data_IF_700365146948
#
_entry.id   IF_700365146948
#
_cell.length_a   1.000
_cell.length_b   1.000
_cell.length_c   1.000
_cell.angle_alpha   90.00
_cell.angle_beta   90.00
_cell.angle_gamma   90.00
#
_symmetry.space_group_name_H-M   'P 1'
#
loop_
_entity.id
_entity.type
_entity.pdbx_description
1 polymer ?
#
# COMPACT_ATOMS: atom_id res chain seq x y z
N UNK A 1 -26.60 37.69 -28.46
CA UNK A 1 -26.68 36.32 -28.55
C UNK A 1 -24.87 35.80 -28.29
N UNK A 2 -24.33 36.31 -29.28
CA UNK A 2 -23.18 36.09 -29.52
C UNK A 2 -22.26 35.18 -28.48
N UNK A 3 -22.65 36.19 -27.17
CA UNK A 3 -21.48 36.34 -26.08
C UNK A 3 -22.13 34.48 -25.17
N UNK A 4 -23.38 34.57 -24.75
CA UNK A 4 -23.69 33.06 -24.37
C UNK A 4 -23.35 32.12 -25.14
N UNK A 5 -23.59 32.05 -26.16
CA UNK A 5 -22.85 30.92 -27.75
C UNK A 5 -21.62 30.85 -26.97
N UNK A 6 -20.63 31.85 -26.93
CA UNK A 6 -19.41 32.06 -26.57
C UNK A 6 -19.18 31.36 -25.20
N UNK A 7 -19.73 31.57 -24.37
CA UNK A 7 -19.61 30.85 -22.91
C UNK A 7 -20.23 29.77 -22.75
N UNK A 8 -21.13 29.41 -23.13
CA UNK A 8 -21.41 27.64 -23.35
C UNK A 8 -20.69 26.83 -24.13
N UNK A 9 -19.90 27.29 -25.45
CA UNK A 9 -18.38 26.32 -25.92
C UNK A 9 -17.72 26.68 -24.67
N UNK A 10 -17.22 27.49 -24.37
CA UNK A 10 -16.10 27.63 -23.58
C UNK A 10 -16.57 27.01 -22.31
N UNK A 11 -17.49 26.61 -21.47
CA UNK A 11 -17.77 25.62 -20.62
C UNK A 11 -18.30 24.28 -20.71
N UNK A 12 -18.18 24.05 -22.24
CA UNK A 12 -18.14 22.78 -22.68
C UNK A 12 -17.12 21.39 -21.97
N UNK A 13 -15.77 21.89 -22.29
CA UNK A 13 -14.81 21.39 -22.36
C UNK A 13 -14.45 20.58 -20.81
N UNK A 14 -14.28 22.05 -20.09
CA UNK A 14 -14.57 21.60 -18.10
C UNK A 14 -15.76 20.35 -17.73
N UNK A 15 -16.62 21.18 -18.55
CA UNK A 15 -18.21 20.07 -17.68
C UNK A 15 -17.94 18.77 -18.13
N UNK A 16 -17.55 18.33 -19.21
CA UNK A 16 -17.43 17.24 -20.05
C UNK A 16 -16.19 16.46 -18.95
N UNK A 17 -15.09 16.83 -18.84
CA UNK A 17 -14.14 16.80 -17.91
C UNK A 17 -14.37 16.27 -16.50
N UNK A 18 -15.41 17.13 -16.10
CA UNK A 18 -15.57 17.21 -14.97
C UNK A 18 -17.03 15.86 -14.35
N UNK A 19 -17.33 15.75 -15.69
CA UNK A 19 -18.34 14.59 -15.27
C UNK A 19 -18.00 13.55 -15.80
N UNK A 20 -16.84 13.43 -16.50
CA UNK A 20 -15.45 11.90 -16.42
C UNK A 20 -15.23 11.79 -15.30
N UNK A 21 -14.51 12.58 -14.51
CA UNK A 21 -13.81 12.69 -13.42
C UNK A 21 -14.28 12.30 -12.42
N UNK A 22 -15.76 12.29 -12.34
CA UNK A 22 -16.84 12.00 -11.51
C UNK A 22 -17.15 10.63 -11.81
N UNK A 23 -17.43 10.18 -12.92
CA UNK A 23 -17.72 9.04 -13.21
C UNK A 23 -16.30 7.82 -13.36
N UNK A 24 -14.98 8.07 -12.86
CA UNK A 24 -14.14 7.40 -12.92
C UNK A 24 -13.43 7.55 -11.64
N UNK A 25 -14.25 8.39 -10.73
CA UNK A 25 -13.91 8.20 -8.96
C UNK A 25 -15.12 7.71 -8.70
N UNK A 26 -16.09 7.29 -9.04
CA UNK A 26 -17.07 6.42 -8.97
C UNK A 26 -17.13 5.40 -8.86
N UNK A 27 -15.58 4.23 -9.39
CA UNK A 27 -15.45 3.09 -9.79
C UNK A 27 -14.59 2.68 -8.52
N UNK A 28 -14.43 1.55 -8.32
CA UNK A 28 -13.75 0.95 -7.61
C UNK A 28 -12.23 0.79 -7.69
N UNK A 29 -11.11 1.85 -6.75
CA UNK A 29 -10.31 1.56 -6.60
C UNK A 29 -9.21 0.65 -6.81
N UNK A 30 -8.10 0.19 -7.42
CA UNK A 30 -7.34 -0.27 -7.71
C UNK A 30 -6.37 -1.00 -6.42
N UNK A 31 -6.66 -0.28 -5.12
CA UNK A 31 -5.89 -0.95 -3.85
C UNK A 31 -7.10 -1.09 -3.41
N UNK A 32 -8.38 -0.80 -3.18
CA UNK A 32 -9.40 -1.67 -2.78
C UNK A 32 -9.79 -2.97 -3.39
N UNK A 33 -9.19 -3.17 -4.76
CA UNK A 33 -8.98 -4.30 -5.46
C UNK A 33 -8.11 -5.54 -5.27
N UNK A 34 -6.64 -4.63 -5.18
CA UNK A 34 -5.37 -5.60 -4.50
C UNK A 34 -6.16 -5.79 -3.00
N UNK A 35 -6.94 -5.20 -2.37
CA UNK A 35 -7.22 -5.74 -0.84
C UNK A 35 -7.82 -6.58 -0.52
N UNK A 36 -9.35 -6.69 -1.78
CA UNK A 36 -10.07 -7.76 -1.61
C UNK A 36 -9.32 -8.97 -2.29
N UNK A 37 -8.02 -8.72 -3.47
CA UNK A 37 -7.77 -9.70 -3.92
C UNK A 37 -6.99 -10.89 -2.76
N UNK A 38 -6.62 -10.06 -1.83
CA UNK A 38 -5.56 -10.64 -0.93
C UNK A 38 -6.79 -11.27 0.51
N UNK A 39 -7.93 -10.55 0.12
CA UNK A 39 -8.57 -10.83 1.55
C UNK A 39 -9.24 -12.08 1.56
N UNK A 40 -9.74 -12.74 -0.04
CA UNK A 40 -10.30 -13.66 -0.19
C UNK A 40 -9.35 -14.79 -0.25
N UNK A 41 -8.20 -14.40 -0.46
CA UNK A 41 -6.97 -15.43 -0.76
C UNK A 41 -6.31 -16.19 0.65
N UNK A 42 -6.09 -15.18 1.65
CA UNK A 42 -5.10 -15.44 2.67
C UNK A 42 -5.98 -15.16 4.02
N UNK A 43 -5.56 -15.51 5.14
CA UNK A 43 -6.65 -15.54 5.99
C UNK A 43 -5.96 -14.42 6.91
N UNK A 44 -6.65 -13.93 7.78
CA UNK A 44 -6.15 -12.67 8.78
C UNK A 44 -5.32 -12.64 9.25
N UNK A 45 -4.81 -11.51 9.72
CA UNK A 45 -3.26 -11.42 10.23
C UNK A 45 -1.99 -11.34 9.34
N UNK A 46 -2.37 -11.35 7.57
CA UNK A 46 -1.16 -11.54 6.65
C UNK A 46 0.27 -11.15 6.89
N UNK A 47 1.36 -11.50 6.88
CA UNK A 47 2.70 -10.53 6.59
C UNK A 47 2.14 -10.30 5.13
N UNK A 48 2.22 -9.02 5.11
CA UNK A 48 2.59 -8.81 3.79
C UNK A 48 3.04 -7.38 3.89
N UNK A 49 4.60 -7.25 2.69
CA UNK A 49 4.96 -5.27 2.56
C UNK A 49 3.97 -4.75 1.78
N UNK A 50 3.53 -3.64 2.31
CA UNK A 50 2.48 -2.75 1.65
C UNK A 50 3.47 -1.35 1.49
N UNK A 51 3.63 -0.84 0.32
CA UNK A 51 4.18 0.50 0.20
C UNK A 51 3.34 1.21 0.67
N UNK A 52 3.52 2.26 1.42
CA UNK A 52 2.84 3.63 1.97
C UNK A 52 1.77 4.51 0.70
N UNK A 53 0.89 3.54 0.23
CA UNK A 53 -0.32 4.33 -0.66
C UNK A 53 -1.21 4.30 0.20
N UNK A 54 -1.15 3.48 1.22
CA UNK A 54 -2.70 3.38 1.83
C UNK A 54 -2.75 4.11 3.14
N UNK A 55 -3.98 4.31 4.06
CA UNK A 55 -4.05 4.53 5.23
C UNK A 55 -4.04 3.40 5.98
N UNK A 56 -3.83 3.95 7.45
CA UNK A 56 -3.56 2.90 8.50
C UNK A 56 -4.97 1.95 8.63
N UNK A 57 -6.41 2.36 8.35
CA UNK A 57 -7.37 1.62 8.46
C UNK A 57 -7.32 0.33 6.90
N UNK A 58 -6.04 1.41 5.98
CA UNK A 58 -6.16 -0.46 5.21
C UNK A 58 -6.12 -1.74 5.99
N UNK A 59 -5.20 -1.79 6.57
CA UNK A 59 -4.52 -2.95 7.56
C UNK A 59 -5.57 -4.01 8.88
N UNK A 60 -7.14 -2.82 9.42
CA UNK A 60 -7.39 -3.32 9.83
C UNK A 60 -9.16 -4.40 9.32
N UNK A 61 -9.21 -5.12 9.69
CA UNK A 61 -10.06 -5.82 9.41
C UNK A 61 -11.42 -5.11 9.66
N UNK A 62 -12.21 -4.45 9.60
CA UNK A 62 -13.36 -3.95 9.85
C UNK A 62 -13.37 -2.14 9.47
N UNK A 63 -13.81 -1.73 8.78
CA UNK A 63 -13.69 0.13 8.30
C UNK A 63 -15.31 0.51 8.60
N UNK A 64 -16.06 -0.68 8.09
CA UNK A 64 -17.58 -0.64 8.85
C UNK A 64 -18.32 -0.81 9.85
N UNK A 65 -18.07 -0.89 10.81
CA UNK A 65 -18.69 -0.85 12.14
C UNK A 65 -19.05 -2.89 12.96
N UNK A 66 -19.45 -3.39 11.64
CA UNK A 66 -19.96 -5.00 12.11
C UNK A 66 -18.73 -5.83 11.77
N UNK A 67 -19.16 -7.34 12.23
CA UNK A 67 -17.66 -7.86 12.26
C UNK A 67 -17.92 -8.50 10.81
N UNK A 68 -16.99 -9.26 10.47
CA UNK A 68 -17.14 -10.09 9.25
C UNK A 68 -17.26 -11.37 9.33
N UNK A 69 -17.93 -12.07 8.18
CA UNK A 69 -19.07 -13.41 8.63
C UNK A 69 -17.33 -14.62 8.96
N UNK A 70 -15.91 -14.08 8.53
CA UNK A 70 -15.19 -14.98 8.85
C UNK A 70 -14.61 -15.34 10.44
N UNK A 71 -15.26 -14.07 11.08
CA UNK A 71 -14.60 -13.54 12.48
C UNK A 71 -15.58 -14.00 13.51
N UNK A 72 -15.61 -14.81 14.51
CA UNK A 72 -16.53 -15.43 15.16
C UNK A 72 -15.91 -15.04 17.17
N UNK A 73 -16.61 -15.20 18.08
CA UNK A 73 -16.41 -14.93 19.66
C UNK A 73 -15.68 -16.31 20.35
N UNK A 74 -14.81 -16.34 20.61
CA UNK A 74 -14.73 -18.28 21.45
C UNK A 74 -14.41 -17.26 22.93
N UNK A 75 -14.54 -18.23 23.52
CA UNK A 75 -14.34 -18.08 25.19
C UNK A 75 -13.21 -17.81 26.05
N UNK A 76 -13.57 -16.85 27.00
CA UNK A 76 -11.91 -16.52 27.75
C UNK A 76 -11.11 -17.58 27.77
N UNK A 77 -9.64 -17.52 27.63
CA UNK A 77 -8.95 -18.71 28.17
C UNK A 77 -8.30 -17.90 29.32
N UNK A 78 -7.56 -18.92 29.87
CA UNK A 78 -7.02 -18.59 31.48
C UNK A 78 -6.13 -17.42 31.44
N UNK A 79 -6.10 -16.46 32.01
CA UNK A 79 -5.48 -15.09 31.95
C UNK A 79 -6.49 -13.81 31.14
N UNK A 80 -7.13 -13.54 30.03
CA UNK A 80 -8.17 -13.19 29.64
C UNK A 80 -9.15 -12.43 30.37
N UNK A 81 -9.66 -11.29 30.60
CA UNK A 81 -10.34 -10.66 31.34
C UNK A 81 -12.23 -10.53 30.21
N UNK A 82 -11.75 -11.20 29.39
CA UNK A 82 -13.51 -11.29 27.92
C UNK A 82 -12.81 -12.27 27.25
N UNK A 83 -13.96 -12.33 26.43
CA UNK A 83 -14.27 -13.17 24.97
C UNK A 83 -12.92 -13.21 24.44
N UNK A 84 -12.33 -13.84 23.57
CA UNK A 84 -11.71 -13.60 22.35
C UNK A 84 -12.53 -13.50 20.98
N UNK A 85 -11.63 -13.28 20.05
CA UNK A 85 -12.07 -13.60 18.82
C UNK A 85 -11.31 -14.52 17.83
N UNK A 86 -12.21 -15.65 16.92
CA UNK A 86 -11.92 -16.67 16.39
C UNK A 86 -11.83 -16.90 14.86
N UNK A 87 -10.71 -17.31 14.31
CA UNK A 87 -11.03 -17.18 12.96
C UNK A 87 -10.08 -18.15 12.37
N UNK A 88 -10.72 -18.79 11.29
CA UNK A 88 -9.77 -19.66 10.17
C UNK A 88 -8.13 -19.36 9.82
N UNK A 89 -7.00 -20.09 10.98
CA UNK A 89 -6.13 -20.08 10.31
C UNK A 89 -5.24 -20.44 9.45
N UNK A 90 -3.91 -20.40 9.00
CA UNK A 90 -3.53 -20.86 8.19
C UNK A 90 -3.14 -22.36 8.22
N UNK A 91 -3.73 -23.67 7.02
CA UNK A 91 -3.88 -24.96 7.45
C UNK A 91 -5.51 -25.22 7.65
N UNK A 92 -6.29 -24.30 8.11
CA UNK A 92 -7.84 -24.50 8.04
C UNK A 92 -8.09 -24.87 9.88
N UNK A 93 -7.45 -24.61 10.68
CA UNK A 93 -7.75 -24.92 11.63
C UNK A 93 -7.94 -23.66 12.09
N UNK A 94 -8.83 -23.50 13.54
CA UNK A 94 -9.47 -22.73 13.94
C UNK A 94 -8.28 -22.23 15.52
N UNK A 95 -8.06 -20.49 15.25
CA UNK A 95 -7.51 -20.07 15.68
C UNK A 95 -8.21 -18.72 17.38
N UNK A 96 -7.75 -19.23 17.90
CA UNK A 96 -8.37 -18.22 18.96
C UNK A 96 -7.48 -17.12 19.91
N UNK A 97 -8.17 -15.37 19.74
CA UNK A 97 -6.77 -14.30 19.74
C UNK A 97 -7.57 -13.46 20.87
N UNK A 98 -6.75 -12.98 21.96
CA UNK A 98 -7.98 -12.45 22.73
C UNK A 98 -7.94 -10.91 22.03
N UNK A 99 -7.42 -10.44 21.04
CA UNK A 99 -7.42 -9.30 20.09
C UNK A 99 -8.18 -9.68 19.10
N UNK A 100 -8.85 -8.50 18.41
CA UNK A 100 -9.19 -8.43 17.34
C UNK A 100 -8.73 -8.73 15.99
N UNK A 101 -8.22 -9.31 15.41
CA UNK A 101 -7.37 -9.70 14.58
C UNK A 101 -7.42 -8.56 13.46
N UNK A 102 -6.12 -8.20 13.21
CA UNK A 102 -5.66 -7.32 11.93
C UNK A 102 -5.91 -7.91 10.36
N UNK A 103 -6.59 -7.07 9.00
CA UNK A 103 -6.06 -8.05 8.17
C UNK A 103 -5.01 -8.00 7.81
N UNK A 104 -4.09 -7.18 7.80
CA UNK A 104 -2.37 -7.34 7.61
C UNK A 104 -1.57 -6.60 8.15
N UNK A 105 -0.84 -7.79 8.79
CA UNK A 105 0.65 -7.53 9.74
C UNK A 105 1.39 -6.54 8.81
N UNK A 106 1.69 -5.63 9.07
CA UNK A 106 2.72 -4.94 8.26
C UNK A 106 4.34 -5.24 9.30
N UNK A 107 5.57 -4.90 8.30
CA UNK A 107 6.48 -4.58 8.92
C UNK A 107 6.78 -3.39 9.57
N UNK A 108 7.04 -3.08 10.65
CA UNK A 108 6.57 -2.09 11.23
C UNK A 108 7.02 -0.85 11.53
N UNK A 109 6.90 0.30 11.87
CA UNK A 109 7.16 1.23 11.65
C UNK A 109 6.60 2.57 10.28
N UNK A 110 5.68 3.04 10.46
CA UNK A 110 5.33 4.05 8.87
C UNK A 110 5.77 4.60 8.44
N UNK A 111 6.49 4.40 7.48
CA UNK A 111 7.29 5.12 6.15
C UNK A 111 6.73 5.96 5.40
N UNK A 112 6.51 7.44 5.65
CA UNK A 112 5.62 8.08 4.73
C UNK A 112 6.07 7.67 3.58
N UNK A 113 5.21 7.88 2.63
CA UNK A 113 5.09 7.65 1.13
C UNK A 113 6.20 8.49 0.22
N UNK A 114 6.49 10.00 1.21
CA UNK A 114 7.41 10.40 0.72
C UNK A 114 9.46 10.25 1.21
N UNK A 115 9.31 9.14 2.24
CA UNK A 115 10.40 8.96 3.00
C UNK A 115 10.80 7.73 2.70
N UNK A 116 10.16 7.05 1.93
CA UNK A 116 9.76 5.83 1.69
C UNK A 116 11.51 4.76 1.19
N UNK A 117 11.92 6.11 0.26
CA UNK A 117 12.94 5.87 -0.30
C UNK A 117 14.51 5.91 0.40
N UNK A 118 14.18 5.47 1.40
CA UNK A 118 15.23 6.19 2.90
C UNK A 118 15.61 4.83 3.21
N UNK A 119 14.27 3.61 3.10
CA UNK A 119 14.26 2.51 3.84
C UNK A 119 14.38 1.22 2.57
N UNK A 120 14.91 1.60 1.40
CA UNK A 120 14.66 0.89 0.08
C UNK A 120 16.51 0.65 -0.19
N UNK A 121 16.41 -0.82 -0.13
CA UNK A 121 18.16 -1.32 -0.29
C UNK A 121 17.47 -2.81 -0.82
N UNK A 122 18.62 -3.38 -1.69
CA UNK A 122 18.32 -4.56 -2.05
C UNK A 122 18.12 -6.01 -0.69
N UNK A 123 18.89 -5.59 0.00
CA UNK A 123 19.16 -6.33 1.57
C UNK A 123 17.52 -6.66 1.91
N UNK A 124 17.04 -5.83 1.74
CA UNK A 124 15.52 -5.55 2.52
C UNK A 124 14.54 -6.66 1.95
N UNK A 125 14.75 -7.33 0.67
CA UNK A 125 13.73 -8.47 -0.04
C UNK A 125 14.38 -9.57 1.41
N UNK A 126 15.85 -10.05 1.25
CA UNK A 126 16.11 -11.00 2.40
C UNK A 126 15.57 -10.81 3.85
N UNK A 127 14.85 -9.66 3.57
CA UNK A 127 14.79 -9.25 5.40
C UNK A 127 13.07 -9.68 5.31
N UNK A 128 12.22 -9.53 4.56
CA UNK A 128 10.98 -9.56 3.86
C UNK A 128 10.76 -11.46 4.13
N UNK A 129 11.52 -11.88 3.60
CA UNK A 129 11.83 -13.43 3.88
C UNK A 129 11.64 -13.95 5.15
N UNK A 130 12.86 -13.44 5.61
CA UNK A 130 13.06 -13.67 7.18
C UNK A 130 11.90 -13.78 8.13
N UNK A 131 11.48 -12.90 8.12
CA UNK A 131 10.38 -12.52 8.71
C UNK A 131 8.81 -12.67 8.53
N UNK A 132 9.13 -13.34 6.70
CA UNK A 132 7.81 -14.06 6.45
C UNK A 132 6.65 -13.33 5.63
N UNK A 133 6.87 -12.29 5.51
CA UNK A 133 6.51 -11.01 4.18
C UNK A 133 6.69 -11.73 2.94
N UNK A 134 5.70 -13.07 2.46
CA UNK A 134 6.29 -13.23 1.32
C UNK A 134 5.24 -12.22 0.06
N UNK A 135 4.75 -11.93 0.34
CA UNK A 135 4.09 -10.77 -0.69
C UNK A 135 4.23 -9.44 -0.58
N UNK A 136 4.33 -8.91 -1.47
CA UNK A 136 5.16 -7.45 -1.55
C UNK A 136 3.89 -6.57 -2.52
N UNK A 137 3.39 -5.66 -2.19
CA UNK A 137 2.68 -4.91 -2.88
C UNK A 137 3.18 -3.79 -3.39
N UNK A 138 3.68 -3.21 -4.42
CA UNK A 138 4.07 -1.67 -5.36
C UNK A 138 2.80 -1.32 -5.69
N UNK A 139 3.25 0.01 -5.65
CA UNK A 139 2.16 1.16 -6.03
C UNK A 139 3.05 2.45 -6.98
N UNK A 140 2.72 1.85 -8.07
CA UNK A 140 3.33 2.91 -9.48
C UNK A 140 3.95 4.51 -8.44
N UNK A 141 2.83 5.37 -7.81
CA UNK A 141 3.10 6.49 -7.40
C UNK A 141 4.37 6.72 -6.41
N UNK A 142 4.03 5.72 -5.34
CA UNK A 142 5.25 5.20 -4.48
C UNK A 142 6.52 4.90 -4.99
N UNK A 143 6.66 4.18 -6.02
CA UNK A 143 7.30 3.47 -7.19
C UNK A 143 8.46 4.59 -7.51
N UNK A 144 7.50 5.11 -8.82
CA UNK A 144 8.24 6.34 -9.66
C UNK A 144 9.12 7.45 -8.64
N UNK A 145 8.21 7.84 -7.88
CA UNK A 145 8.37 9.04 -6.57
C UNK A 145 9.69 8.38 -5.95
N UNK A 146 9.95 7.16 -5.70
CA UNK A 146 11.71 6.74 -5.19
C UNK A 146 12.43 6.42 -6.12
N UNK A 147 12.06 5.62 -7.45
CA UNK A 147 13.29 5.57 -8.54
C UNK A 147 13.57 7.35 -8.87
N UNK A 148 12.72 8.20 -9.06
CA UNK A 148 13.56 9.88 -9.00
C UNK A 148 14.13 10.15 -8.43
N UNK A 149 14.67 9.43 -6.99
CA UNK A 149 15.67 10.29 -6.25
C UNK A 149 17.17 9.97 -7.34
N UNK A 150 17.25 8.96 -7.91
CA UNK A 150 18.48 8.10 -8.96
C UNK A 150 18.96 7.58 -8.20
N UNK A 151 18.96 7.09 -6.44
CA UNK A 151 19.76 6.30 -5.97
C UNK A 151 19.92 4.62 -6.21
N UNK A 152 21.28 3.91 -6.38
CA UNK A 152 21.39 3.00 -7.03
C UNK A 152 20.54 1.90 -6.09
N UNK A 153 20.63 1.83 -4.34
CA UNK A 153 20.29 1.16 -3.73
C UNK A 153 18.63 1.05 -3.80
N UNK A 154 18.14 2.14 -4.16
CA UNK A 154 16.19 2.18 -4.79
C UNK A 154 16.29 1.02 -5.51
N UNK A 155 17.23 1.40 -6.86
CA UNK A 155 16.63 0.84 -8.00
C UNK A 155 17.13 -0.75 -7.93
N UNK A 156 18.36 -1.31 -7.27
CA UNK A 156 19.05 -2.20 -6.54
C UNK A 156 17.40 -2.96 -6.06
N UNK A 157 16.78 -2.31 -4.73
CA UNK A 157 15.96 -3.24 -4.29
C UNK A 157 14.53 -3.39 -5.51
N UNK A 158 14.00 -2.66 -6.26
CA UNK A 158 13.32 -2.97 -7.61
C UNK A 158 13.48 -3.80 -8.33
N UNK A 159 15.36 -3.42 -8.92
CA UNK A 159 15.58 -4.80 -9.21
C UNK A 159 15.38 -6.75 -8.79
N UNK A 160 15.45 -6.26 -7.18
CA UNK A 160 16.06 -7.72 -6.97
C UNK A 160 14.30 -8.22 -6.92
N UNK A 161 13.38 -7.25 -6.39
CA UNK A 161 11.81 -7.74 -6.65
C UNK A 161 11.37 -8.58 -7.39
N UNK A 162 11.94 -7.99 -8.85
CA UNK A 162 11.30 -8.18 -10.30
C UNK A 162 12.46 -9.98 -10.60
N UNK A 163 13.61 -9.79 -10.36
CA UNK A 163 14.17 -10.76 -10.07
C UNK A 163 13.71 -11.94 -9.33
N UNK A 164 13.67 -12.13 -8.25
CA UNK A 164 13.82 -12.58 -7.25
C UNK A 164 11.65 -12.87 -6.77
N UNK A 165 11.14 -12.41 -7.36
CA UNK A 165 9.71 -12.49 -7.13
C UNK A 165 8.70 -12.69 -8.34
N UNK A 166 7.91 -13.41 -8.06
CA UNK A 166 6.64 -13.99 -9.41
C UNK A 166 5.88 -12.93 -9.20
N UNK A 167 5.14 -12.05 -10.18
CA UNK A 167 4.42 -11.24 -10.41
C UNK A 167 2.95 -11.85 -9.84
N UNK A 168 2.31 -11.72 -9.29
CA UNK A 168 0.61 -12.48 -9.06
C UNK A 168 -0.28 -12.29 -9.69
N UNK A 169 -0.41 -10.67 -9.52
CA UNK A 169 -1.39 -9.70 -10.19
C UNK A 169 -0.77 -8.17 -10.01
N UNK A 170 -1.79 -7.78 -11.29
CA UNK A 170 -1.40 -6.21 -11.60
C UNK A 170 -2.92 -5.88 -11.72
N UNK A 171 -3.08 -4.71 -10.56
CA UNK A 171 -4.42 -4.05 -10.96
C UNK A 171 -3.97 -2.55 -11.90
N UNK A 172 -4.58 -2.38 -13.32
CA UNK A 172 -4.37 -0.73 -13.71
C UNK A 172 -5.64 -0.02 -13.26
N UNK A 173 -5.01 1.09 -13.45
CA UNK A 173 -6.53 2.42 -13.74
C UNK A 173 -6.92 3.06 -15.04
N UNK A 174 -5.80 1.95 -16.06
CA UNK A 174 -6.43 2.62 -17.24
C UNK A 174 -7.06 1.76 -17.81
N UNK A 175 -7.74 2.22 -19.21
CA UNK A 175 -8.49 1.19 -20.01
C UNK A 175 -7.32 0.41 -20.79
N UNK A 176 -8.19 -1.17 -21.16
CA UNK A 176 -7.38 -1.87 -21.54
C UNK A 176 -6.59 -1.43 -23.01
N UNK A 177 -5.38 -1.39 -23.27
CA UNK A 177 -4.37 -0.82 -24.20
C UNK A 177 -4.34 0.34 -24.53
N UNK A 178 -4.46 1.07 -23.72
CA UNK A 178 -4.17 2.50 -23.18
C UNK A 178 -2.69 2.36 -22.75
N UNK A 179 -2.33 3.43 -22.86
CA UNK A 179 -1.09 3.60 -22.43
C UNK A 179 -0.65 4.43 -21.10
N UNK A 180 0.25 3.74 -20.01
CA UNK A 180 0.32 4.36 -18.67
C UNK A 180 0.60 6.28 -18.82
N UNK A 181 0.10 6.87 -18.19
CA UNK A 181 0.18 8.31 -17.70
C UNK A 181 1.55 8.41 -17.30
N UNK A 182 2.49 9.07 -17.76
CA UNK A 182 3.54 9.22 -17.05
C UNK A 182 3.56 9.92 -15.84
N UNK A 183 4.32 9.25 -14.56
CA UNK A 183 4.07 9.82 -13.67
C UNK A 183 4.07 11.33 -13.44
N UNK A 184 3.05 11.84 -12.72
CA UNK A 184 2.85 13.70 -12.62
C UNK A 184 2.23 13.59 -11.28
N UNK A 185 2.81 14.05 -10.36
CA UNK A 185 2.12 14.03 -8.62
C UNK A 185 0.63 15.16 -8.54
N UNK A 186 0.14 15.73 -9.68
CA UNK A 186 -0.85 16.27 -9.09
C UNK A 186 -1.79 15.46 -10.15
N UNK A 187 -1.26 15.17 -11.41
CA UNK A 187 -2.61 14.06 -12.25
C UNK A 187 -2.44 13.03 -11.73
N UNK A 188 -1.92 12.23 -10.50
CA UNK A 188 -2.21 11.16 -10.17
C UNK A 188 -3.62 10.84 -9.22
N UNK A 189 -3.82 12.09 -8.84
CA UNK A 189 -5.03 11.88 -8.26
C UNK A 189 -5.90 12.78 -8.72
N UNK A 190 -6.56 13.29 -9.87
CA UNK A 190 -7.16 13.99 -10.36
C UNK A 190 -8.18 13.77 -11.58
N UNK A 191 -7.42 12.49 -11.80
CA UNK A 191 -7.91 11.62 -12.99
C UNK A 191 -8.10 12.66 -14.74
N UNK A 192 -7.36 13.58 -14.65
CA UNK A 192 -7.82 14.74 -16.12
C UNK A 192 -7.30 13.84 -17.06
N UNK A 193 -6.48 13.20 -17.25
CA UNK A 193 -6.16 12.54 -18.76
C UNK A 193 -7.42 11.01 -18.81
N UNK A 194 -7.75 10.94 -20.05
CA UNK A 194 -8.74 10.25 -20.41
C UNK A 194 -8.59 8.80 -20.49
N UNK A 195 -7.01 8.66 -20.18
CA UNK A 195 -6.71 6.98 -19.97
C UNK A 195 -7.04 6.44 -18.87
N UNK A 196 -7.81 6.96 -17.61
CA UNK A 196 -8.06 6.41 -16.92
C UNK A 196 -9.29 5.78 -16.56
N UNK A 197 -9.46 4.16 -16.55
CA UNK A 197 -10.73 3.84 -16.40
C UNK A 197 -11.38 3.94 -15.23
N UNK A 198 -10.71 3.92 -13.99
CA UNK A 198 -10.96 3.53 -12.74
C UNK A 198 -10.18 4.20 -11.82
N UNK A 199 -10.37 4.81 -10.48
CA UNK A 199 -9.25 5.67 -9.81
C UNK A 199 -8.11 4.40 -9.00
N UNK A 200 -7.18 5.53 -8.59
CA UNK A 200 -5.99 4.53 -7.97
C UNK A 200 -4.96 4.43 -8.70
N UNK A 201 -3.81 3.92 -8.29
CA UNK A 201 -2.53 3.84 -8.88
C UNK A 201 -2.56 2.45 -9.74
N UNK A 202 -1.54 2.23 -10.49
CA UNK A 202 -1.05 0.82 -10.78
C UNK A 202 -0.46 0.49 -9.85
N UNK A 203 -1.07 -1.05 -9.04
CA UNK A 203 -0.57 -1.97 -8.00
C UNK A 203 -0.23 -3.07 -8.43
N UNK A 204 1.03 -3.70 -7.90
CA UNK A 204 1.06 -4.90 -8.63
C UNK A 204 1.42 -5.61 -7.18
N UNK A 205 1.18 -7.04 -7.34
CA UNK A 205 1.46 -8.12 -5.96
C UNK A 205 2.57 -8.54 -6.64
N UNK A 206 3.64 -9.03 -5.89
CA UNK A 206 4.69 -10.02 -6.10
C UNK A 206 4.76 -11.01 -4.59
N UNK A 207 4.74 -12.62 -5.35
CA UNK A 207 5.28 -13.26 -4.33
C UNK A 207 6.91 -14.02 -4.49
N UNK A 208 7.38 -13.18 -3.66
CA UNK A 208 9.11 -13.90 -3.52
C UNK A 208 9.14 -15.07 -3.24
N UNK A 209 10.44 -15.41 -4.62
CA UNK A 209 10.36 -16.76 -4.16
C UNK A 209 11.21 -17.25 -3.35
N UNK A 210 11.67 -18.38 -2.56
CA UNK A 210 12.22 -19.57 -1.39
C UNK A 210 11.44 -18.74 -0.11
N UNK A 211 10.39 -18.65 -0.02
CA UNK A 211 9.82 -17.56 0.95
C UNK A 211 8.55 -18.61 1.71
N UNK A 212 8.43 -18.88 2.83
CA UNK A 212 7.31 -19.22 4.04
C UNK A 212 6.84 -18.27 4.39
N UNK A 213 5.52 -18.09 4.16
CA UNK A 213 4.15 -17.14 4.24
C UNK A 213 4.19 -17.07 5.70
N UNK A 214 4.14 -15.83 6.28
CA UNK A 214 4.41 -15.52 8.12
C UNK A 214 3.07 -15.13 8.64
N UNK A 215 2.27 -15.38 9.27
CA UNK A 215 0.74 -14.26 9.76
C UNK A 215 1.32 -14.65 11.35
N UNK A 216 -0.05 -13.01 12.02
CA UNK A 216 0.25 -13.06 12.81
C UNK A 216 1.32 -11.53 13.10
N UNK A 217 1.50 -10.90 14.47
CA UNK A 217 2.07 -9.80 14.68
C UNK A 217 3.84 -10.40 14.04
N UNK A 218 4.96 -9.05 13.60
CA UNK A 218 5.74 -9.52 13.33
C UNK A 218 6.95 -10.04 14.54
N UNK A 219 7.97 -10.80 14.38
CA UNK A 219 8.45 -11.55 15.23
C UNK A 219 9.55 -10.66 16.21
N UNK A 220 10.16 -9.85 15.19
CA UNK A 220 10.82 -9.16 15.66
C UNK A 220 10.36 -7.29 15.22
N UNK A 221 10.25 -6.37 16.35
CA UNK A 221 10.20 -5.00 15.26
C UNK A 221 11.41 -4.17 14.80
N UNK A 222 10.97 -4.32 13.90
CA UNK A 222 11.80 -3.40 13.00
C UNK A 222 11.95 -2.04 13.19
N UNK A 223 12.62 -1.35 13.53
CA UNK A 223 12.74 -0.42 14.34
C UNK A 223 11.97 0.75 13.32
N UNK A 224 11.27 1.48 14.33
CA UNK A 224 10.47 2.44 13.71
C UNK A 224 11.58 3.85 12.57
N UNK A 225 11.69 3.77 11.50
CA UNK A 225 13.03 4.57 11.02
C UNK A 225 12.73 5.86 11.88
N UNK A 226 13.58 6.62 12.47
CA UNK A 226 13.30 8.19 12.83
C UNK A 226 13.07 8.99 11.21
N UNK A 227 12.05 9.33 11.21
CA UNK A 227 12.25 9.75 10.19
C UNK A 227 13.20 11.49 10.48
N UNK A 228 13.82 12.20 9.94
CA UNK A 228 14.75 13.30 9.67
C UNK A 228 13.17 14.42 9.82
N UNK A 229 13.31 15.29 10.81
CA UNK A 229 12.47 16.56 10.93
C UNK A 229 12.71 16.88 9.00
N UNK A 230 11.15 17.75 8.59
CA UNK A 230 11.38 18.25 8.02
C UNK A 230 12.11 19.44 7.80
N UNK A 231 13.48 19.71 7.28
CA UNK A 231 14.34 20.84 6.65
C UNK A 231 15.34 20.37 7.66
N UNK A 232 15.62 19.08 8.17
CA UNK A 232 17.00 18.34 8.52
C UNK A 232 18.28 18.88 7.77
N UNK A 233 19.52 19.49 8.24
CA UNK A 233 20.38 19.75 7.62
C UNK A 233 20.74 18.89 7.02
N UNK A 234 21.39 18.72 5.55
CA UNK A 234 22.12 17.70 5.24
C UNK A 234 23.39 17.62 5.45
N UNK A 235 23.88 16.45 6.04
CA UNK A 235 24.93 16.03 6.94
C UNK A 235 26.11 16.80 6.49
N UNK A 236 26.17 17.72 5.60
CA UNK A 236 27.79 18.26 5.14
C UNK A 236 27.62 19.60 6.42
N UNK A 237 26.41 20.38 6.83
CA UNK A 237 26.16 20.94 8.06
C UNK A 237 26.68 21.18 9.28
N UNK A 238 26.74 19.30 9.49
CA UNK A 238 26.58 19.31 10.80
C UNK A 238 28.10 18.95 11.32
N UNK A 239 29.02 20.26 11.39
CA UNK A 239 30.45 20.13 11.60
C UNK A 239 30.33 21.75 12.28
N UNK A 240 29.62 22.25 12.94
CA UNK A 240 30.33 23.18 14.01
C UNK A 240 28.95 23.31 14.98
N UNK A 241 29.19 22.64 16.20
CA UNK A 241 28.75 23.54 17.19
C UNK A 241 29.07 22.18 18.64
N UNK A 242 30.16 22.11 19.06
CA UNK A 242 30.69 22.16 20.44
C UNK A 242 30.79 23.04 21.14
N UNK A 243 30.62 22.35 22.51
CA UNK A 243 30.64 23.59 23.42
C UNK A 243 29.55 24.65 23.61
N UNK A 244 28.66 24.73 24.43
CA UNK A 244 28.50 25.02 25.92
C UNK A 244 27.62 24.22 26.98
#
# INVERSE_FOLDING_TARGET
>A
AVLPVLVGAVLTQPLAADVRTALVLGREDTRLQARSWLEDRFPPELRVAIEPAVPGRYYRSNPAGALPPWLSRCPAREGWASDGFSYRGPGGGRLCVRYKPGQFARPDGGVRASAYHLVLAPGVIGDYRRYGYCLVMTVNVVRERALGTRDPRVRGYYRALEREGRLLREFSPYEAGSDPVPFNFDLSYNYYPTAYRRPGPTVRLYRLDDCRQGYGPPLVRIPKVRELPPFAPRGDDAATDEEV
#
